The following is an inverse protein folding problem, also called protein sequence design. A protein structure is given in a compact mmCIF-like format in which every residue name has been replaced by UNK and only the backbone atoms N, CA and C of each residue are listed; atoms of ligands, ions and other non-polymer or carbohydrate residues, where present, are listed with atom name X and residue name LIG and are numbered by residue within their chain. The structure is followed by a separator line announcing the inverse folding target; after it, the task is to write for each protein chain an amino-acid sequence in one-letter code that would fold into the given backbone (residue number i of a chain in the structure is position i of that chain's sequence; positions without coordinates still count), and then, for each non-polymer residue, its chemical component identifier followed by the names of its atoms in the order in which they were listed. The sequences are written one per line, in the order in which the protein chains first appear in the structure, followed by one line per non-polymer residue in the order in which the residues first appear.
data_IF_537444543065
#
_entry.id   IF_537444543065
#
_cell.length_a   1.000
_cell.length_b   1.000
_cell.length_c   1.000
_cell.angle_alpha   90.00
_cell.angle_beta   90.00
_cell.angle_gamma   90.00
#
_symmetry.space_group_name_H-M   'P 1'
#
loop_
_entity.id
_entity.type
_entity.pdbx_description
1 polymer ?
#
# COMPACT_ATOMS: atom_id res chain seq x y z
N UNK A 1 10.93 -20.93 48.72
CA UNK A 1 12.02 -20.20 49.00
C UNK A 1 12.40 -18.96 47.94
N UNK A 2 11.83 -17.71 47.97
CA UNK A 2 11.96 -16.89 48.69
C UNK A 2 13.31 -16.58 48.44
N UNK A 3 13.60 -15.57 47.86
CA UNK A 3 14.59 -13.87 48.39
C UNK A 3 14.49 -12.65 47.14
N UNK A 4 13.85 -12.21 46.90
CA UNK A 4 13.95 -10.42 47.22
C UNK A 4 14.97 -9.48 46.65
N UNK A 5 14.41 -8.34 46.25
CA UNK A 5 14.54 -7.04 46.03
C UNK A 5 16.25 -6.74 45.59
N UNK A 6 16.61 -5.85 44.72
CA UNK A 6 17.33 -4.80 45.12
C UNK A 6 16.38 -2.94 44.29
N UNK A 7 15.98 -2.09 44.98
CA UNK A 7 15.37 -0.88 44.64
C UNK A 7 16.30 0.13 45.24
N UNK A 8 16.08 0.83 44.05
CA UNK A 8 16.54 2.63 44.18
C UNK A 8 15.43 3.15 44.35
N UNK A 9 15.48 4.17 44.93
CA UNK A 9 14.50 5.30 45.51
C UNK A 9 15.14 6.82 45.50
N UNK A 10 14.76 7.59 44.49
CA UNK A 10 14.75 9.23 45.05
C UNK A 10 13.65 9.68 43.92
N UNK A 11 12.34 10.09 44.82
CA UNK A 11 12.30 11.28 45.62
C UNK A 11 12.62 12.96 45.18
N UNK A 12 11.44 13.27 45.23
CA UNK A 12 11.30 15.10 45.25
C UNK A 12 10.47 15.58 44.25
N UNK A 13 9.37 15.68 44.30
CA UNK A 13 8.30 16.72 44.49
C UNK A 13 8.19 18.00 44.32
N UNK A 14 7.20 18.34 43.43
CA UNK A 14 6.55 19.65 44.10
C UNK A 14 5.15 19.66 43.37
N UNK A 15 4.42 20.03 44.16
CA UNK A 15 2.96 20.81 44.01
C UNK A 15 2.04 20.27 43.06
N UNK A 16 0.83 19.42 43.46
CA UNK A 16 0.11 19.84 44.48
C UNK A 16 -1.22 20.88 43.78
N UNK A 17 -2.28 20.02 44.01
CA UNK A 17 -4.07 20.54 44.06
C UNK A 17 -4.99 19.28 44.16
N UNK A 18 -5.19 18.79 45.21
CA UNK A 18 -6.45 17.97 45.26
C UNK A 18 -7.96 18.98 45.24
N UNK A 19 -8.74 18.83 44.35
CA UNK A 19 -10.40 18.98 44.54
C UNK A 19 -11.30 17.90 44.49
N UNK A 20 -12.08 17.64 45.39
CA UNK A 20 -13.22 16.76 45.14
C UNK A 20 -13.67 16.71 43.94
N UNK A 21 -14.60 15.21 43.90
CA UNK A 21 -15.49 14.55 43.06
C UNK A 21 -16.88 14.64 44.05
N UNK A 22 -17.78 15.74 43.58
CA UNK A 22 -19.01 14.65 44.34
C UNK A 22 -20.26 14.31 42.78
N UNK A 23 -20.22 13.04 42.78
CA UNK A 23 -21.87 12.28 42.90
C UNK A 23 -22.66 12.65 41.61
N UNK A 24 -23.00 11.59 40.74
CA UNK A 24 -23.96 11.15 39.94
C UNK A 24 -25.03 11.93 40.02
N UNK A 25 -25.38 12.29 38.61
CA UNK A 25 -27.36 12.87 38.64
C UNK A 25 -27.54 12.34 37.47
N UNK A 26 -28.25 11.46 37.59
CA UNK A 26 -28.94 10.64 35.79
C UNK A 26 -29.93 11.66 35.84
N UNK A 27 -29.66 11.68 34.10
CA UNK A 27 -30.98 12.13 33.54
C UNK A 27 -30.49 13.09 32.15
N UNK A 28 -31.55 13.22 31.53
CA UNK A 28 -32.44 11.94 30.41
C UNK A 28 -31.88 12.19 28.99
N UNK A 29 -31.99 11.13 28.31
CA UNK A 29 -31.96 10.48 27.11
C UNK A 29 -32.87 11.25 25.77
N UNK A 30 -32.38 12.18 24.73
CA UNK A 30 -33.18 12.64 23.57
C UNK A 30 -32.45 12.12 22.49
N UNK A 31 -32.19 11.27 21.61
CA UNK A 31 -32.86 11.07 20.63
C UNK A 31 -33.95 11.94 19.90
N UNK A 32 -34.08 12.54 18.97
CA UNK A 32 -32.58 12.26 17.48
C UNK A 32 -32.83 12.88 16.05
N UNK A 33 -31.89 13.02 16.23
CA UNK A 33 -31.95 13.98 14.60
C UNK A 33 -31.07 13.14 13.76
N UNK A 34 -31.73 12.42 13.06
CA UNK A 34 -31.49 11.40 12.02
C UNK A 34 -31.25 12.34 11.07
N UNK A 35 -30.31 13.25 9.70
CA UNK A 35 -30.02 13.39 8.66
C UNK A 35 -28.51 13.51 8.20
N UNK A 36 -28.27 12.70 7.28
CA UNK A 36 -27.52 12.37 6.29
C UNK A 36 -25.76 12.07 6.94
N UNK A 37 -25.49 10.47 7.41
CA UNK A 37 -24.31 10.14 7.36
C UNK A 37 -24.43 9.88 5.91
N UNK A 38 -22.91 10.82 5.65
CA UNK A 38 -22.29 10.36 4.47
C UNK A 38 -21.39 8.80 4.71
N UNK A 39 -21.50 8.20 3.74
CA UNK A 39 -21.01 6.32 3.80
C UNK A 39 -18.97 7.46 3.48
N UNK A 40 -18.67 7.26 5.15
CA UNK A 40 -17.20 7.64 5.18
C UNK A 40 -16.59 8.61 6.42
N UNK A 41 -17.46 8.76 6.94
CA UNK A 41 -17.00 9.70 8.63
C UNK A 41 -16.44 8.28 9.74
N UNK A 42 -16.23 7.35 9.43
CA UNK A 42 -15.50 6.61 10.63
C UNK A 42 -13.82 5.93 10.18
N UNK A 43 -13.32 6.86 10.61
CA UNK A 43 -11.86 6.40 10.89
C UNK A 43 -11.67 5.45 11.60
N UNK A 44 -12.50 4.16 11.48
CA UNK A 44 -12.09 2.75 12.46
C UNK A 44 -10.76 2.32 12.90
N UNK A 45 -10.14 2.82 13.88
CA UNK A 45 -8.95 2.24 14.43
C UNK A 45 -8.10 1.63 13.82
N UNK A 46 -6.75 1.54 13.33
CA UNK A 46 -6.12 0.22 12.69
C UNK A 46 -6.15 -0.80 13.60
N UNK A 47 -7.40 -1.53 13.61
CA UNK A 47 -7.02 -2.68 13.89
C UNK A 47 -6.90 -4.17 13.40
N UNK A 48 -5.01 -4.11 13.53
CA UNK A 48 -4.51 -5.32 12.72
C UNK A 48 -5.38 -6.79 13.20
N UNK A 49 -5.74 -6.52 14.52
CA UNK A 49 -6.95 -7.72 14.99
C UNK A 49 -7.53 -8.68 13.71
N UNK A 50 -8.23 -7.99 13.28
CA UNK A 50 -9.33 -8.22 11.95
C UNK A 50 -8.60 -8.25 10.40
N UNK A 51 -8.81 -9.54 9.94
CA UNK A 51 -8.75 -9.75 7.77
C UNK A 51 -9.78 -8.95 7.94
N UNK A 52 -8.76 -7.73 6.75
CA UNK A 52 -9.31 -6.78 5.90
C UNK A 52 -10.06 -6.89 4.77
N UNK A 53 -11.58 -6.61 4.87
CA UNK A 53 -12.46 -7.23 3.73
C UNK A 53 -12.64 -6.26 2.79
N UNK A 54 -12.13 -6.52 1.37
CA UNK A 54 -12.14 -5.79 0.79
C UNK A 54 -14.07 -5.62 0.18
N UNK A 55 -14.32 -4.83 -0.45
CA UNK A 55 -15.59 -4.17 -1.26
C UNK A 55 -15.40 -3.63 -2.64
N UNK A 56 -16.11 -4.81 -3.74
CA UNK A 56 -15.94 -4.30 -5.22
C UNK A 56 -16.02 -2.34 -5.11
N UNK A 57 -16.71 -1.87 -4.16
CA UNK A 57 -16.95 -0.30 -4.27
C UNK A 57 -15.65 0.34 -3.89
N UNK A 58 -15.11 -0.21 -3.05
CA UNK A 58 -13.43 0.57 -2.52
C UNK A 58 -12.65 0.19 -3.09
N UNK A 59 -12.28 -1.19 -4.06
CA UNK A 59 -12.00 -1.40 -5.02
C UNK A 59 -12.13 -0.45 -6.30
N UNK A 60 -13.48 0.34 -6.57
CA UNK A 60 -13.23 0.97 -7.71
C UNK A 60 -12.95 2.19 -7.15
N UNK A 61 -13.37 2.43 -6.22
CA UNK A 61 -12.70 4.38 -5.46
C UNK A 61 -11.09 3.87 -5.94
N UNK A 62 -10.42 3.31 -5.32
CA UNK A 62 -8.92 2.91 -5.03
C UNK A 62 -8.35 2.73 -6.56
N UNK A 63 -8.87 1.95 -7.76
CA UNK A 63 -8.66 2.44 -9.05
C UNK A 63 -8.58 3.46 -9.43
N UNK A 64 -9.51 4.42 -8.99
CA UNK A 64 -10.04 6.29 -9.32
C UNK A 64 -9.09 6.42 -8.95
N UNK A 65 -8.26 6.56 -7.39
CA UNK A 65 -7.89 7.03 -6.92
C UNK A 65 -6.06 6.63 -7.12
N UNK A 66 -5.90 5.64 -7.37
CA UNK A 66 -4.41 5.41 -8.31
C UNK A 66 -4.13 6.65 -9.41
N UNK A 67 -5.52 6.72 -10.32
CA UNK A 67 -5.36 7.32 -11.29
C UNK A 67 -4.83 8.88 -11.13
N UNK A 68 -5.62 9.42 -10.45
CA UNK A 68 -5.67 11.01 -9.94
C UNK A 68 -4.34 11.10 -9.56
N UNK A 69 -3.66 10.25 -8.75
CA UNK A 69 -2.21 10.53 -7.97
C UNK A 69 -1.27 10.64 -8.68
N UNK A 70 -1.17 9.44 -9.82
CA UNK A 70 -0.49 9.30 -10.63
C UNK A 70 -0.78 11.11 -11.82
N UNK A 71 -1.91 10.93 -11.97
CA UNK A 71 -1.57 12.86 -12.92
C UNK A 71 -1.43 13.74 -11.84
N UNK A 72 -1.65 13.43 -10.35
CA UNK A 72 -1.03 14.52 -9.50
C UNK A 72 0.20 15.00 -9.38
N UNK A 73 1.46 13.45 -9.36
CA UNK A 73 2.54 13.45 -9.32
C UNK A 73 3.35 13.80 -10.72
N UNK A 74 2.63 13.35 -12.01
CA UNK A 74 3.19 14.04 -12.72
C UNK A 74 3.04 15.55 -13.07
N UNK A 75 2.51 16.18 -12.51
CA UNK A 75 1.96 17.42 -12.42
C UNK A 75 3.11 18.39 -11.21
N UNK A 76 3.33 17.53 -10.24
CA UNK A 76 4.75 18.14 -9.09
C UNK A 76 5.84 17.89 -9.89
N UNK A 77 6.03 16.50 -10.98
CA UNK A 77 7.15 16.40 -11.08
C UNK A 77 7.38 17.54 -12.65
N UNK A 78 6.59 18.08 -13.18
CA UNK A 78 6.54 18.64 -14.09
C UNK A 78 6.93 20.70 -13.16
N UNK A 79 6.61 20.47 -12.65
CA UNK A 79 6.73 21.62 -12.04
C UNK A 79 7.73 21.83 -10.98
N UNK A 80 8.64 20.36 -11.12
CA UNK A 80 10.05 20.58 -10.11
C UNK A 80 10.77 20.64 -11.34
N UNK A 81 11.13 20.03 -12.05
CA UNK A 81 11.75 19.64 -13.37
C UNK A 81 11.29 21.75 -13.56
N UNK A 82 10.72 22.60 -13.87
CA UNK A 82 11.01 23.98 -13.94
C UNK A 82 11.31 25.01 -13.36
N UNK A 83 10.81 24.72 -12.22
CA UNK A 83 11.99 24.95 -11.10
C UNK A 83 13.45 24.49 -10.82
N UNK A 84 13.59 23.62 -10.77
CA UNK A 84 14.85 23.15 -11.57
C UNK A 84 15.92 23.88 -12.83
N UNK A 85 14.93 24.11 -13.85
CA UNK A 85 15.83 24.45 -14.77
C UNK A 85 15.73 26.46 -14.46
N UNK A 86 15.01 27.02 -13.53
CA UNK A 86 15.02 28.50 -13.70
C UNK A 86 16.30 29.03 -12.14
N UNK A 87 16.61 27.90 -11.52
CA UNK A 87 17.76 28.04 -10.27
C UNK A 87 19.22 27.26 -11.83
N UNK A 88 19.30 26.90 -12.66
CA UNK A 88 20.22 26.55 -13.26
C UNK A 88 20.60 27.56 -14.34
N UNK A 89 20.05 28.23 -14.94
CA UNK A 89 20.29 29.28 -15.37
C UNK A 89 20.51 30.98 -14.40
N UNK A 90 20.20 31.11 -13.83
CA UNK A 90 20.93 31.88 -13.01
C UNK A 90 21.99 31.41 -11.69
N UNK A 91 23.48 32.30 -12.22
CA UNK A 91 24.61 31.92 -11.56
C UNK A 91 24.32 32.55 -10.44
N UNK A 92 24.60 32.33 -8.95
CA UNK A 92 25.49 33.36 -8.34
C UNK A 92 25.28 33.67 -7.03
N UNK A 93 24.04 33.27 -6.41
CA UNK A 93 23.53 33.93 -4.67
C UNK A 93 23.45 32.70 -4.08
N UNK A 94 24.07 32.95 -2.72
CA UNK A 94 23.67 31.92 -1.55
C UNK A 94 22.08 31.79 -1.12
N UNK A 95 21.11 32.61 -1.41
CA UNK A 95 20.24 32.09 -1.48
C UNK A 95 19.13 30.96 -2.63
N UNK A 96 20.20 30.59 -3.07
CA UNK A 96 19.35 29.79 -4.40
C UNK A 96 19.54 28.54 -3.31
N UNK A 97 20.29 27.86 -2.24
CA UNK A 97 20.20 26.86 -1.73
C UNK A 97 18.82 26.76 -0.69
N UNK A 98 18.30 27.46 0.45
CA UNK A 98 17.69 27.79 0.92
C UNK A 98 15.75 28.03 -0.37
N UNK A 99 16.01 28.33 -1.06
CA UNK A 99 15.27 28.77 -2.55
C UNK A 99 15.40 26.91 -3.18
N UNK A 100 16.18 26.47 -3.00
CA UNK A 100 15.58 24.89 -3.65
C UNK A 100 15.14 24.30 -2.37
N UNK A 101 15.48 24.19 -1.22
CA UNK A 101 14.75 23.40 0.05
C UNK A 101 13.34 23.59 0.09
N UNK A 102 13.05 25.24 0.14
CA UNK A 102 11.78 25.92 0.64
C UNK A 102 10.65 24.79 -0.70
N UNK A 103 11.33 24.96 -1.86
CA UNK A 103 10.23 24.51 -2.89
C UNK A 103 10.02 22.80 -3.22
N UNK A 104 11.06 22.73 -2.70
CA UNK A 104 11.11 20.99 -2.61
C UNK A 104 10.26 20.79 -1.40
N UNK A 105 9.98 21.17 -0.36
CA UNK A 105 9.53 21.37 0.84
C UNK A 105 7.58 21.31 0.52
N UNK A 106 7.47 22.40 -0.37
CA UNK A 106 6.43 23.01 -1.53
C UNK A 106 5.74 21.98 -1.67
N UNK A 107 6.56 21.02 -2.82
CA UNK A 107 6.29 19.66 -3.59
C UNK A 107 6.01 19.06 -2.62
N UNK A 108 6.62 18.81 -1.82
CA UNK A 108 6.32 17.31 -1.02
C UNK A 108 4.83 18.00 -0.11
N UNK A 109 4.91 18.96 0.69
CA UNK A 109 3.25 19.69 1.01
C UNK A 109 2.39 19.61 -0.39
N UNK A 110 2.62 19.72 -1.02
CA UNK A 110 1.47 20.23 -2.24
C UNK A 110 0.70 18.80 -2.63
N UNK A 111 1.86 17.30 -2.56
CA UNK A 111 1.74 16.24 -2.86
C UNK A 111 0.81 15.47 -1.53
N UNK A 112 1.07 15.84 -0.61
CA UNK A 112 0.43 15.51 0.86
C UNK A 112 -0.90 15.87 0.48
N UNK A 113 -1.11 16.94 0.24
CA UNK A 113 -2.14 17.48 -0.02
C UNK A 113 -3.49 17.00 -1.05
N UNK A 114 -2.43 16.87 -2.66
CA UNK A 114 -3.61 16.02 -3.37
C UNK A 114 -3.39 14.79 -3.00
N UNK A 115 -2.65 13.72 -2.28
CA UNK A 115 -2.88 12.30 -2.26
C UNK A 115 -4.06 12.22 -1.00
N UNK A 116 -4.61 13.43 0.00
CA UNK A 116 -5.08 13.37 1.04
C UNK A 116 -6.80 14.11 0.27
N UNK A 117 -6.78 14.68 -0.27
CA UNK A 117 -7.52 15.29 -1.48
C UNK A 117 -8.01 14.04 -2.14
N UNK A 118 -7.78 13.37 -2.78
CA UNK A 118 -7.59 12.30 -4.24
C UNK A 118 -8.51 11.39 -3.09
N UNK A 119 -7.74 10.54 -1.88
CA UNK A 119 -8.75 9.72 -0.87
C UNK A 119 -10.12 10.32 -0.36
N UNK A 120 -10.16 11.76 -0.50
CA UNK A 120 -11.15 12.46 0.57
C UNK A 120 -12.65 12.15 -0.78
N UNK A 121 -11.98 12.35 -1.33
CA UNK A 121 -12.86 12.83 -2.59
C UNK A 121 -13.61 11.53 -3.34
N UNK A 122 -12.68 10.33 -3.47
CA UNK A 122 -13.30 8.54 -3.53
C UNK A 122 -13.72 7.77 -2.04
N UNK A 123 -13.86 9.26 -1.11
CA UNK A 123 -14.67 8.21 0.48
C UNK A 123 -14.00 6.98 0.87
N UNK A 124 -12.42 6.97 0.11
CA UNK A 124 -11.50 6.31 1.56
C UNK A 124 -10.70 6.64 2.65
N UNK A 125 -10.86 5.97 3.67
CA UNK A 125 -10.36 5.78 4.72
C UNK A 125 -8.29 5.81 4.22
N UNK A 126 -7.65 6.45 5.27
CA UNK A 126 -6.23 6.05 4.68
C UNK A 126 -6.18 4.96 5.00
N UNK A 127 -6.14 4.09 6.12
CA UNK A 127 -6.46 2.62 6.31
C UNK A 127 -6.80 1.28 4.89
N UNK A 128 -7.60 1.94 3.78
CA UNK A 128 -8.63 1.51 2.86
C UNK A 128 -7.06 1.96 1.70
N UNK A 129 -6.56 2.97 1.59
CA UNK A 129 -5.44 2.83 0.70
C UNK A 129 -4.11 2.02 1.05
N UNK A 130 -4.06 1.94 2.41
CA UNK A 130 -2.67 1.03 2.80
C UNK A 130 -2.92 -0.24 2.68
N UNK A 131 -4.04 -0.97 3.16
CA UNK A 131 -4.97 -2.49 2.65
C UNK A 131 -4.67 -2.80 1.48
N UNK A 132 -5.67 -1.82 0.60
CA UNK A 132 -5.57 -1.94 -0.53
C UNK A 132 -4.38 -1.96 -1.30
N UNK A 133 -3.90 -0.77 -1.00
CA UNK A 133 -1.92 -0.63 -1.60
C UNK A 133 -1.54 -1.75 -1.57
N UNK A 134 -1.59 -2.70 -0.45
CA UNK A 134 -0.45 -3.51 -0.08
C UNK A 134 -1.34 -5.05 -0.84
N UNK A 135 -2.17 -5.14 -0.68
CA UNK A 135 -2.10 -6.32 -1.23
C UNK A 135 -2.31 -6.27 -2.85
N UNK A 136 -3.20 -4.96 -3.64
CA UNK A 136 -2.79 -4.52 -5.16
C UNK A 136 -1.81 -4.99 -5.21
N UNK A 137 -0.43 -4.48 -4.91
CA UNK A 137 0.85 -4.25 -5.07
C UNK A 137 1.44 -5.96 -5.40
N UNK A 138 1.33 -6.44 -4.13
CA UNK A 138 1.46 -8.23 -4.29
C UNK A 138 0.57 -8.90 -5.03
N UNK A 139 -0.54 -8.46 -5.87
CA UNK A 139 -0.91 -9.14 -6.94
C UNK A 139 -0.05 -9.17 -7.96
N UNK A 140 -0.25 -7.71 -8.28
CA UNK A 140 -0.31 -7.37 -9.56
C UNK A 140 1.53 -7.59 -9.92
N UNK A 141 2.48 -7.52 -9.00
CA UNK A 141 4.01 -7.69 -9.13
C UNK A 141 4.23 -9.23 -9.01
N UNK A 142 3.40 -10.27 -8.34
CA UNK A 142 3.71 -11.49 -8.85
C UNK A 142 3.49 -11.67 -10.41
N UNK A 143 1.57 -11.34 -10.40
CA UNK A 143 1.55 -11.64 -12.07
C UNK A 143 2.32 -10.64 -13.18
N UNK A 144 2.56 -9.78 -12.73
CA UNK A 144 3.76 -9.21 -13.64
C UNK A 144 4.72 -9.81 -13.82
N UNK A 145 5.30 -11.01 -13.20
CA UNK A 145 6.77 -11.32 -12.84
C UNK A 145 6.44 -12.69 -13.32
N UNK A 146 5.10 -13.37 -13.49
CA UNK A 146 4.73 -14.94 -14.16
C UNK A 146 4.36 -14.48 -15.75
N UNK A 147 4.23 -13.37 -15.82
CA UNK A 147 3.79 -12.54 -17.56
C UNK A 147 5.00 -12.60 -17.87
N UNK A 148 6.24 -12.61 -17.27
CA UNK A 148 7.52 -11.65 -17.79
C UNK A 148 8.02 -13.17 -18.30
N UNK A 149 8.04 -14.14 -17.45
CA UNK A 149 9.25 -15.56 -17.19
C UNK A 149 8.17 -16.54 -18.33
N UNK A 150 7.06 -16.31 -18.67
CA UNK A 150 6.55 -17.75 -19.11
C UNK A 150 6.64 -18.92 -18.14
N UNK A 151 6.35 -18.93 -16.95
CA UNK A 151 7.11 -20.33 -16.42
C UNK A 151 6.35 -21.32 -16.78
N UNK A 152 4.86 -21.23 -16.93
CA UNK A 152 3.68 -22.27 -17.64
C UNK A 152 4.51 -23.04 -18.51
N UNK A 153 4.61 -22.23 -20.05
CA UNK A 153 5.67 -22.56 -21.14
C UNK A 153 6.31 -23.21 -20.62
N UNK A 154 7.16 -22.73 -19.64
CA UNK A 154 8.33 -23.62 -19.43
C UNK A 154 8.24 -24.75 -19.30
N UNK A 155 7.30 -24.84 -18.05
CA UNK A 155 7.22 -26.18 -17.15
C UNK A 155 6.42 -26.91 -18.13
N UNK A 156 5.34 -26.92 -19.15
CA UNK A 156 4.81 -27.73 -19.65
C UNK A 156 6.40 -28.35 -20.84
N UNK A 157 7.22 -27.95 -21.35
CA UNK A 157 7.72 -28.23 -21.95
C UNK A 157 9.16 -29.82 -21.21
N UNK A 158 9.21 -28.73 -20.16
CA UNK A 158 10.17 -30.12 -18.97
C UNK A 158 9.08 -31.12 -18.88
N UNK A 159 7.85 -31.23 -18.66
CA UNK A 159 6.65 -31.97 -18.42
C UNK A 159 6.64 -32.89 -19.29
N UNK A 160 6.91 -32.35 -20.49
CA UNK A 160 6.67 -33.38 -22.21
C UNK A 160 8.16 -33.99 -22.85
N UNK A 161 9.29 -33.60 -22.12
CA UNK A 161 11.03 -34.23 -21.93
C UNK A 161 10.99 -34.46 -20.97
N UNK A 162 9.86 -35.02 -19.75
CA UNK A 162 10.29 -35.84 -18.67
C UNK A 162 9.57 -37.02 -19.12
N UNK A 163 8.38 -37.02 -20.17
CA UNK A 163 7.79 -38.19 -20.53
C UNK A 163 8.50 -38.78 -21.67
N UNK A 164 9.50 -38.23 -22.18
CA UNK A 164 9.92 -38.98 -23.11
C UNK A 164 11.67 -39.39 -22.52
N UNK A 165 11.68 -39.41 -21.59
CA UNK A 165 13.38 -39.83 -21.07
C UNK A 165 12.68 -41.00 -20.15
N UNK A 166 14.34 -42.18 -20.16
CA UNK A 166 14.12 -43.26 -19.55
C UNK A 166 13.64 -42.88 -17.65
N UNK A 167 13.28 -43.73 -17.20
CA UNK A 167 13.31 -43.73 -15.55
C UNK A 167 14.02 -43.04 -14.88
N UNK A 168 15.39 -43.73 -15.00
CA UNK A 168 16.29 -42.85 -14.24
C UNK A 168 16.82 -41.49 -14.40
N UNK A 169 16.47 -41.29 -16.00
CA UNK A 169 16.81 -39.27 -16.26
C UNK A 169 15.52 -38.65 -15.90
N UNK A 170 14.38 -39.57 -15.75
CA UNK A 170 12.95 -38.40 -15.41
C UNK A 170 13.23 -38.41 -13.80
N UNK A 171 13.60 -38.89 -13.39
CA UNK A 171 13.68 -39.20 -11.25
C UNK A 171 14.87 -37.90 -11.39
N UNK A 172 16.10 -37.73 -12.17
CA UNK A 172 16.63 -36.64 -11.99
C UNK A 172 16.05 -35.21 -12.53
N UNK A 173 15.12 -35.10 -13.55
CA UNK A 173 14.51 -33.90 -13.65
C UNK A 173 13.18 -33.44 -13.00
N UNK A 174 12.74 -34.55 -12.02
CA UNK A 174 11.75 -34.46 -11.33
C UNK A 174 11.77 -33.13 -10.28
N UNK A 175 12.88 -32.95 -9.28
CA UNK A 175 13.09 -32.20 -8.54
C UNK A 175 12.89 -30.46 -9.45
N UNK A 176 13.39 -30.54 -10.83
CA UNK A 176 13.21 -29.02 -10.73
C UNK A 176 11.79 -28.98 -11.94
N UNK A 177 11.28 -29.70 -11.99
CA UNK A 177 9.69 -29.80 -12.39
C UNK A 177 8.86 -29.63 -11.07
N UNK A 178 9.23 -30.18 -9.93
CA UNK A 178 8.59 -30.09 -8.78
C UNK A 178 8.83 -28.26 -8.06
N UNK A 179 9.75 -27.54 -8.03
CA UNK A 179 10.47 -26.24 -7.80
C UNK A 179 9.55 -25.27 -9.18
N UNK A 180 9.69 -25.84 -10.14
CA UNK A 180 8.52 -24.77 -11.07
C UNK A 180 7.31 -25.38 -11.17
N UNK A 181 7.02 -25.80 -10.30
CA UNK A 181 5.52 -26.09 -9.93
C UNK A 181 5.30 -25.09 -8.93
N UNK A 182 5.94 -25.49 -7.35
CA UNK A 182 5.63 -24.36 -6.86
C UNK A 182 5.87 -23.15 -7.14
N UNK A 183 7.12 -22.42 -8.19
CA UNK A 183 7.11 -21.38 -8.36
C UNK A 183 5.89 -20.75 -9.07
N UNK A 184 5.21 -21.39 -9.84
CA UNK A 184 3.84 -21.13 -10.68
C UNK A 184 2.55 -21.38 -9.56
N UNK A 185 2.44 -22.16 -8.71
CA UNK A 185 1.67 -21.58 -7.52
C UNK A 185 1.58 -20.17 -7.09
N UNK A 186 3.13 -19.86 -6.68
CA UNK A 186 3.50 -18.32 -6.27
C UNK A 186 2.92 -17.14 -7.04
N UNK A 187 3.19 -17.59 -7.82
CA UNK A 187 3.16 -16.51 -9.23
C UNK A 187 1.99 -16.25 -10.24
N UNK A 188 1.42 -17.36 -10.50
CA UNK A 188 0.41 -17.55 -10.87
C UNK A 188 -1.06 -17.69 -10.07
N UNK A 189 -1.03 -18.70 -9.17
CA UNK A 189 -1.94 -18.96 -8.43
C UNK A 189 -2.26 -17.99 -7.16
N UNK A 190 -0.88 -17.47 -7.13
CA UNK A 190 -1.02 -16.64 -5.92
C UNK A 190 -0.78 -17.08 -4.34
N UNK A 191 -0.72 -18.33 -4.26
CA UNK A 191 -0.77 -18.85 -3.17
C UNK A 191 -0.20 -18.00 -1.90
N UNK A 192 1.14 -17.45 -1.97
CA UNK A 192 1.72 -16.78 -0.60
C UNK A 192 0.62 -15.80 -0.49
N UNK A 193 0.38 -14.92 -1.02
CA UNK A 193 -0.93 -13.58 -1.75
C UNK A 193 -2.32 -14.05 -0.40
N UNK A 194 -2.54 -14.87 -1.34
CA UNK A 194 -3.75 -15.47 -0.80
C UNK A 194 -3.55 -15.61 0.94
N UNK A 195 -2.84 -16.97 1.16
CA UNK A 195 -2.29 -17.40 2.85
C UNK A 195 -2.43 -15.28 3.36
N UNK A 196 -2.00 -14.32 2.98
CA UNK A 196 -2.09 -13.25 3.35
C UNK A 196 -3.01 -12.47 3.62
N UNK A 197 -3.59 -11.87 2.66
CA UNK A 197 -5.02 -11.23 2.08
C UNK A 197 -6.08 -11.89 1.79
N UNK A 198 -5.83 -13.17 2.26
CA UNK A 198 -7.22 -14.40 1.56
C UNK A 198 -8.06 -14.13 0.58
N UNK A 199 -8.08 -15.61 0.28
CA UNK A 199 -8.73 -15.87 -1.00
C UNK A 199 -9.99 -14.67 -1.82
N UNK A 200 -10.93 -14.52 -0.68
CA UNK A 200 -12.32 -13.59 -1.64
C UNK A 200 -11.37 -12.26 -1.90
N UNK A 201 -10.47 -11.67 -1.24
CA UNK A 201 -10.07 -10.36 -1.37
C UNK A 201 -8.43 -10.37 -2.59
N UNK A 202 -8.37 -11.76 -2.96
CA UNK A 202 -7.49 -11.31 -4.41
C UNK A 202 -8.32 -11.70 -5.31
N UNK A 203 -9.11 -12.29 -5.38
CA UNK A 203 -10.48 -13.02 -6.74
C UNK A 203 -10.68 -11.58 -6.90
N UNK A 204 -11.05 -10.73 -5.87
CA UNK A 204 -11.62 -9.05 -6.09
C UNK A 204 -10.83 -8.72 -6.88
N UNK A 205 -9.93 -8.35 -6.78
CA UNK A 205 -8.59 -7.88 -7.08
C UNK A 205 -8.37 -8.11 -8.46
N UNK A 206 -8.29 -9.26 -8.87
CA UNK A 206 -8.22 -9.90 -10.10
C UNK A 206 -9.20 -10.13 -11.16
N UNK A 207 -10.66 -9.36 -10.74
CA UNK A 207 -11.42 -8.79 -11.60
C UNK A 207 -11.08 -7.75 -12.55
N UNK A 208 -10.14 -6.89 -11.77
CA UNK A 208 -9.74 -5.38 -12.31
C UNK A 208 -8.07 -6.08 -12.45
N UNK A 209 -7.67 -6.92 -12.69
CA UNK A 209 -5.99 -7.39 -13.04
C UNK A 209 -5.63 -6.20 -14.14
N UNK A 210 -6.20 -6.17 -15.50
CA UNK A 210 -5.56 -5.52 -16.34
C UNK A 210 -5.54 -4.07 -16.24
N UNK A 211 -6.96 -2.85 -15.55
CA UNK A 211 -6.52 -1.94 -15.31
C UNK A 211 -5.27 -1.48 -14.25
N UNK A 212 -5.42 -2.40 -13.18
CA UNK A 212 -4.70 -2.56 -12.30
C UNK A 212 -2.87 -2.53 -13.16
N UNK A 213 -2.48 -3.56 -13.63
CA UNK A 213 -1.83 -3.80 -14.66
C UNK A 213 -1.04 -2.49 -15.25
N UNK A 214 -2.14 -1.96 -15.90
CA UNK A 214 -1.73 -0.76 -16.57
C UNK A 214 -1.16 0.78 -15.59
N UNK A 215 -2.15 0.70 -14.51
CA UNK A 215 -1.73 2.08 -13.42
C UNK A 215 -0.23 1.39 -12.83
N UNK A 216 -0.32 0.44 -12.48
CA UNK A 216 1.41 -0.36 -12.16
C UNK A 216 2.44 0.13 -13.10
N UNK A 217 2.52 -0.31 -14.39
CA UNK A 217 3.00 -0.02 -15.71
C UNK A 217 3.38 1.30 -16.13
N UNK A 218 2.21 2.48 -15.72
CA UNK A 218 1.99 4.31 -15.79
C UNK A 218 3.03 4.50 -15.12
N UNK A 219 2.58 3.98 -13.88
CA UNK A 219 3.24 4.24 -12.59
C UNK A 219 5.30 4.05 -12.87
N UNK A 220 5.38 2.67 -12.92
CA UNK A 220 6.71 2.38 -13.67
C UNK A 220 7.56 3.21 -14.20
N UNK A 221 6.32 3.41 -15.50
CA UNK A 221 7.48 4.45 -16.52
C UNK A 221 7.59 5.68 -16.25
N UNK A 222 6.81 6.53 -15.25
CA UNK A 222 6.48 7.95 -14.91
C UNK A 222 8.11 7.71 -14.01
N UNK A 223 8.42 6.84 -13.08
CA UNK A 223 9.76 6.91 -12.27
C UNK A 223 10.76 6.73 -12.87
N UNK A 224 10.76 5.64 -14.22
CA UNK A 224 11.49 4.68 -14.37
C UNK A 224 12.48 6.29 -15.80
N UNK A 225 12.13 7.10 -15.97
CA UNK A 225 12.52 8.25 -16.88
C UNK A 225 12.98 7.76 -17.68
N UNK A 226 12.16 7.31 -19.27
CA UNK A 226 12.12 7.52 -20.26
C UNK A 226 11.97 8.95 -21.05
N UNK A 227 12.70 9.92 -20.70
CA UNK A 227 12.98 11.01 -21.55
C UNK A 227 12.20 10.69 -22.91
N UNK A 228 11.43 11.87 -23.10
CA UNK A 228 11.08 11.57 -24.39
C UNK A 228 11.98 13.38 -25.01
#
# INVERSE_FOLDING_TARGET
MRKVLWVVVAAGLLSGCKKEEPAATAGPRQEAEAGREAPGAGADPFDDSKPYVLTREKLDAYVSYQRTVQSAYASVARDLQAARARFQEAPGTPAQGQGRLSESMKAIESKAELEDKARRDVGLSEQDVNRIGSLVTDVITQRHMAAMLDLSGELQKLEQMQARLKPEQAAELAPQIDAMRLRLQETEKLSSVRKIHGDANVDLVLTREQELMNNYQDMLRSFGGRAQ
#
